data_IF_122675948663
#
_entry.id   IF_122675948663
#
_cell.length_a   1.000
_cell.length_b   1.000
_cell.length_c   1.000
_cell.angle_alpha   90.00
_cell.angle_beta   90.00
_cell.angle_gamma   90.00
#
_symmetry.space_group_name_H-M   'P 1'
#
loop_
_entity.id
_entity.type
_entity.pdbx_description
1 polymer ?
#
# COMPACT_ATOMS: atom_id res chain seq x y z
N UNK A 1 -4.45 -58.31 17.65
CA UNK A 1 -4.35 -58.07 16.60
C UNK A 1 -4.36 -56.59 16.64
N UNK A 2 -3.22 -55.86 16.31
CA UNK A 2 -3.81 -54.37 16.42
C UNK A 2 -3.54 -53.58 15.04
N UNK A 3 -5.09 -52.83 14.20
CA UNK A 3 -4.98 -52.37 13.23
C UNK A 3 -4.24 -51.17 13.78
N UNK A 4 -3.52 -49.94 13.34
CA UNK A 4 -3.04 -49.04 13.41
C UNK A 4 -3.43 -48.35 11.94
N UNK A 5 -4.39 -47.15 12.85
CA UNK A 5 -4.77 -46.29 11.72
C UNK A 5 -3.64 -44.89 11.93
N UNK A 6 -2.96 -44.94 10.79
CA UNK A 6 -1.86 -43.66 10.26
C UNK A 6 -2.89 -43.19 9.26
N UNK A 7 -3.21 -41.79 9.63
CA UNK A 7 -4.25 -40.96 8.55
C UNK A 7 -2.99 -39.74 8.90
N UNK A 8 -2.13 -39.62 7.84
CA UNK A 8 -1.10 -38.96 7.28
C UNK A 8 -1.61 -37.34 7.05
N UNK A 9 -2.16 -36.59 7.58
CA UNK A 9 -2.45 -35.33 7.00
C UNK A 9 -1.81 -34.91 6.55
N UNK A 10 -0.90 -35.17 5.35
CA UNK A 10 -0.29 -33.97 4.57
C UNK A 10 -0.65 -32.59 4.39
N UNK A 11 -0.83 -32.40 5.97
CA UNK A 11 -1.32 -30.20 5.80
C UNK A 11 -0.67 -29.89 4.94
N UNK A 12 -1.13 -29.52 3.97
CA UNK A 12 -0.90 -28.58 2.42
C UNK A 12 -0.79 -27.39 3.70
N UNK A 13 0.39 -27.05 3.90
CA UNK A 13 0.89 -25.59 3.74
C UNK A 13 0.63 -24.53 3.08
N UNK A 14 -0.47 -24.52 2.72
CA UNK A 14 -0.64 -23.19 2.11
C UNK A 14 0.21 -21.94 2.40
N UNK A 15 1.42 -21.81 2.38
CA UNK A 15 2.14 -20.66 2.26
C UNK A 15 1.63 -19.69 1.89
N UNK A 16 1.37 -18.74 2.99
CA UNK A 16 0.79 -17.06 2.44
C UNK A 16 1.28 -16.94 1.13
N UNK A 17 0.58 -16.59 -0.05
CA UNK A 17 1.28 -16.03 -1.52
C UNK A 17 1.75 -14.36 -0.77
N UNK A 18 2.82 -14.41 -0.91
CA UNK A 18 3.40 -13.06 -0.08
C UNK A 18 2.93 -12.27 -1.12
N UNK A 19 2.08 -11.30 -0.84
CA UNK A 19 1.13 -10.21 -1.57
C UNK A 19 2.58 -9.48 -2.02
N UNK A 20 3.22 -9.74 -3.33
CA UNK A 20 3.97 -8.76 -3.81
C UNK A 20 3.74 -7.25 -3.71
N UNK A 21 4.79 -6.61 -3.83
CA UNK A 21 4.80 -5.02 -4.19
C UNK A 21 3.88 -4.30 -5.32
N UNK A 22 3.19 -3.47 -5.02
CA UNK A 22 2.60 -3.15 -6.73
C UNK A 22 3.73 -1.95 -7.32
N UNK A 23 4.28 -1.32 -6.96
CA UNK A 23 5.58 -0.38 -6.88
C UNK A 23 5.52 0.61 -5.45
N UNK A 24 6.24 1.61 -6.13
CA UNK A 24 7.20 2.02 -5.01
C UNK A 24 6.72 3.66 -4.92
N UNK A 25 6.31 4.17 -4.07
CA UNK A 25 5.77 5.43 -3.28
C UNK A 25 7.06 5.94 -2.44
N UNK A 26 8.05 7.49 -3.45
CA UNK A 26 8.68 8.22 -3.30
C UNK A 26 8.16 9.51 -2.32
N UNK A 27 8.23 9.68 -0.73
CA UNK A 27 7.44 10.77 -0.37
C UNK A 27 7.98 11.85 0.25
N UNK A 28 8.37 13.21 -0.29
CA UNK A 28 9.51 14.13 0.07
C UNK A 28 9.02 15.42 1.02
N UNK A 29 8.91 15.48 1.57
CA UNK A 29 8.68 16.57 2.89
C UNK A 29 9.66 17.88 2.94
N UNK A 30 9.69 18.73 3.41
CA UNK A 30 10.54 19.71 3.99
C UNK A 30 11.81 19.49 5.16
N UNK A 31 11.59 18.42 5.78
CA UNK A 31 12.38 17.55 6.37
C UNK A 31 13.06 16.74 6.23
N UNK A 32 12.49 15.78 5.26
CA UNK A 32 12.96 14.42 5.16
C UNK A 32 12.58 13.64 3.52
N UNK A 33 12.58 12.28 2.78
CA UNK A 33 12.37 12.12 1.96
C UNK A 33 11.91 10.60 2.31
N UNK A 34 11.33 9.92 2.56
CA UNK A 34 11.21 8.34 2.61
C UNK A 34 10.39 7.41 1.46
N UNK A 35 10.47 6.30 1.64
CA UNK A 35 10.25 5.27 0.60
C UNK A 35 9.14 4.29 1.35
N UNK A 36 8.09 4.00 0.71
CA UNK A 36 6.69 2.89 0.71
C UNK A 36 6.62 1.83 -0.49
N UNK A 37 6.52 0.66 -0.13
CA UNK A 37 6.28 -0.15 -0.91
C UNK A 37 4.95 -0.73 -0.74
N UNK A 38 3.73 -0.46 -1.25
CA UNK A 38 2.53 -0.48 -0.93
C UNK A 38 2.10 -2.11 -1.59
N UNK A 39 1.32 -3.09 -0.89
CA UNK A 39 0.65 -4.59 -1.79
C UNK A 39 -0.48 -3.51 -1.95
N UNK A 40 -1.07 -4.17 -3.29
CA UNK A 40 -2.60 -4.17 -3.71
C UNK A 40 -3.26 -4.77 -2.52
N UNK A 41 -3.89 -3.68 -2.07
CA UNK A 41 -5.51 -4.07 -0.93
C UNK A 41 -5.15 -3.72 0.18
N UNK A 42 -4.00 -3.23 1.12
CA UNK A 42 -3.54 -3.07 1.87
C UNK A 42 -3.80 -1.69 1.70
N UNK A 43 -4.27 -1.56 3.09
CA UNK A 43 -4.31 0.42 3.73
C UNK A 43 -2.72 0.27 4.95
N UNK A 44 -1.88 1.21 4.49
CA UNK A 44 -0.88 1.17 4.68
C UNK A 44 -1.04 3.14 5.61
N UNK A 45 -0.55 2.81 6.72
CA UNK A 45 -0.69 4.15 7.65
C UNK A 45 0.49 4.64 7.42
N UNK A 46 0.66 6.43 7.32
CA UNK A 46 1.58 7.38 7.36
C UNK A 46 2.00 7.22 8.77
N UNK A 47 3.52 7.37 8.67
CA UNK A 47 4.06 7.05 9.83
C UNK A 47 4.44 8.71 10.32
N UNK A 48 4.12 9.51 9.57
CA UNK A 48 5.02 10.63 9.96
C UNK A 48 3.49 11.69 9.52
N UNK A 49 2.47 11.69 9.86
CA UNK A 49 0.78 12.31 8.97
C UNK A 49 0.84 13.60 9.99
N UNK A 50 1.56 14.41 10.83
CA UNK A 50 1.60 15.45 11.08
C UNK A 50 2.85 16.40 9.93
N UNK A 51 3.69 15.75 9.22
CA UNK A 51 4.42 16.58 8.10
C UNK A 51 4.01 16.94 6.83
N UNK A 52 3.51 17.96 6.22
CA UNK A 52 2.62 18.04 4.77
C UNK A 52 4.13 17.51 3.59
N UNK A 53 3.22 16.69 2.68
CA UNK A 53 4.23 16.15 1.71
C UNK A 53 4.30 17.59 0.90
N UNK A 54 5.55 17.46 -0.11
CA UNK A 54 5.44 18.34 -0.86
C UNK A 54 5.69 17.60 -2.42
N UNK A 55 6.14 16.66 -2.58
CA UNK A 55 6.04 15.86 -3.51
C UNK A 55 5.59 14.45 -3.63
N UNK A 56 5.26 13.52 -4.09
CA UNK A 56 4.79 12.37 -4.16
C UNK A 56 5.37 11.74 -5.73
N UNK A 57 6.39 11.04 -5.41
CA UNK A 57 7.09 9.93 -7.21
C UNK A 57 6.61 8.60 -7.12
N UNK A 58 5.44 8.62 -8.03
CA UNK A 58 4.65 7.04 -8.00
C UNK A 58 5.48 6.48 -8.85
N UNK A 59 6.41 5.37 -8.45
CA UNK A 59 6.98 4.28 -9.67
C UNK A 59 6.27 2.97 -9.22
N UNK A 60 5.13 3.11 -10.10
CA UNK A 60 3.86 1.94 -10.48
C UNK A 60 4.48 0.79 -11.17
N UNK A 61 4.51 -0.28 -10.97
CA UNK A 61 4.90 -1.78 -11.54
C UNK A 61 4.08 -1.91 -12.46
N UNK A 62 2.85 -1.84 -12.78
CA UNK A 62 1.32 -1.93 -13.57
C UNK A 62 0.81 -0.69 -13.57
N UNK A 63 0.70 0.09 -15.17
CA UNK A 63 0.09 1.10 -15.02
C UNK A 63 -1.83 1.26 -14.58
N UNK A 64 -2.80 0.60 -14.62
CA UNK A 64 -3.53 0.39 -14.06
C UNK A 64 -4.19 0.98 -12.41
N UNK A 65 -2.82 0.80 -11.57
CA UNK A 65 -2.85 0.90 -10.53
C UNK A 65 -3.22 2.32 -10.12
N UNK A 66 -4.23 2.57 -8.85
CA UNK A 66 -4.57 3.80 -8.35
C UNK A 66 -4.07 3.66 -6.81
N UNK A 67 -3.32 5.22 -6.62
CA UNK A 67 -3.09 5.21 -5.57
C UNK A 67 -3.78 5.97 -4.73
N UNK A 68 -4.75 5.93 -3.69
CA UNK A 68 -5.50 6.63 -2.94
C UNK A 68 -4.61 7.79 -1.60
N UNK A 69 -4.74 8.69 -1.61
CA UNK A 69 -4.16 8.87 0.18
C UNK A 69 -5.46 9.41 0.83
N UNK A 70 -5.31 9.06 1.70
CA UNK A 70 -6.65 9.89 2.47
C UNK A 70 -5.82 10.81 3.59
N UNK A 71 -6.71 11.78 4.40
CA UNK A 71 -6.49 12.51 5.38
C UNK A 71 -6.82 12.04 6.59
N UNK A 72 -7.44 10.52 6.79
CA UNK A 72 -7.32 10.20 8.06
C UNK A 72 -6.54 8.82 8.10
N UNK A 73 -6.47 7.96 9.50
CA UNK A 73 -6.33 6.79 9.08
C UNK A 73 -7.29 5.95 8.53
N UNK A 74 -6.54 4.17 8.83
CA UNK A 74 -7.64 3.48 8.25
C UNK A 74 -8.00 3.69 6.93
N UNK A 75 -7.72 4.04 6.02
CA UNK A 75 -8.29 4.57 4.46
C UNK A 75 -9.67 4.98 4.57
N UNK A 76 -10.16 5.94 5.79
CA UNK A 76 -11.31 6.62 5.50
C UNK A 76 -11.03 7.93 5.37
N UNK A 77 -12.25 8.42 5.31
CA UNK A 77 -12.46 9.76 4.89
C UNK A 77 -12.55 10.51 3.60
N UNK A 78 -11.61 11.46 3.29
CA UNK A 78 -11.31 12.47 2.29
C UNK A 78 -10.44 11.75 1.74
N UNK A 79 -10.14 10.98 0.11
CA UNK A 79 -8.99 10.42 -0.71
C UNK A 79 -8.57 11.77 -1.70
N UNK A 80 -7.63 11.67 -1.92
CA UNK A 80 -6.44 12.37 -3.35
C UNK A 80 -6.25 11.21 -4.07
N UNK A 81 -6.77 10.90 -5.43
CA UNK A 81 -6.46 9.76 -5.91
C UNK A 81 -5.48 10.08 -7.10
N UNK A 82 -4.41 9.28 -6.87
CA UNK A 82 -3.12 9.99 -7.67
C UNK A 82 -2.59 8.71 -9.11
N UNK A 83 -1.74 8.83 -9.91
CA UNK A 83 -1.15 7.93 -10.78
C UNK A 83 0.25 7.66 -10.83
N UNK A 84 0.89 6.63 -11.48
CA UNK A 84 1.71 7.02 -11.27
C UNK A 84 2.13 8.31 -11.83
N UNK A 85 3.82 8.22 -11.79
CA UNK A 85 4.32 9.90 -12.09
C UNK A 85 4.75 10.59 -11.01
N UNK A 86 5.82 11.81 -10.76
CA UNK A 86 5.83 13.02 -9.97
C UNK A 86 4.34 14.07 -9.65
N UNK A 87 4.06 14.18 -8.53
CA UNK A 87 2.70 15.21 -8.22
C UNK A 87 3.61 15.98 -7.05
N UNK A 88 3.64 17.27 -7.28
CA UNK A 88 4.47 18.15 -6.12
C UNK A 88 2.56 19.03 -6.20
N UNK A 89 2.81 19.49 -4.58
CA UNK A 89 1.42 20.22 -4.15
C UNK A 89 2.15 21.66 -3.66
N UNK A 90 1.12 22.72 -4.16
CA UNK A 90 1.79 23.55 -4.09
C UNK A 90 1.40 24.69 -2.69
N UNK A 91 0.10 23.87 -1.89
CA UNK A 91 0.02 23.70 -0.74
C UNK A 91 0.34 22.62 0.18
N UNK A 92 0.26 22.51 1.32
CA UNK A 92 0.21 21.48 2.57
C UNK A 92 -0.80 20.39 2.14
N UNK A 93 -0.29 19.39 1.86
CA UNK A 93 -0.66 17.71 1.58
C UNK A 93 -0.47 16.92 2.56
N UNK A 94 -1.85 16.97 3.58
CA UNK A 94 -1.47 16.35 4.81
C UNK A 94 -1.95 14.39 4.25
N UNK A 95 -1.26 13.27 4.33
CA UNK A 95 -1.24 12.23 4.05
C UNK A 95 -1.54 11.23 5.03
N UNK A 96 -2.45 10.46 5.93
CA UNK A 96 -2.77 9.41 7.31
C UNK A 96 -2.70 8.42 6.61
N UNK A 97 -2.90 7.58 5.39
CA UNK A 97 -2.73 6.38 5.20
C UNK A 97 -2.65 6.79 3.84
N UNK A 98 -2.91 5.45 3.49
CA UNK A 98 -2.61 5.00 1.79
C UNK A 98 -3.35 3.78 1.18
N UNK A 99 -3.83 3.62 0.51
CA UNK A 99 -4.11 2.35 -0.28
C UNK A 99 -3.68 1.79 -1.97
N UNK A 100 -3.06 1.40 -2.60
CA UNK A 100 -3.51 0.86 -3.62
C UNK A 100 -4.35 -0.18 -3.99
N UNK A 101 -5.09 0.62 -5.37
CA UNK A 101 -6.32 -0.48 -5.69
C UNK A 101 -5.85 -0.42 -7.37
N UNK A 102 -6.19 -2.24 -7.69
CA UNK A 102 -6.02 -2.25 -8.69
C UNK A 102 -7.67 -2.14 -9.41
N UNK A 103 -7.76 -1.36 -10.36
CA UNK A 103 -9.26 -1.45 -10.94
C UNK A 103 -10.21 -2.60 -11.37
N UNK A 104 -9.16 -3.72 -11.58
CA UNK A 104 -9.96 -5.05 -11.75
C UNK A 104 -10.16 -5.48 -10.83
N UNK A 105 -9.73 -5.46 -9.48
CA UNK A 105 -10.55 -6.72 -8.67
C UNK A 105 -11.45 -5.92 -7.28
N UNK A 106 -11.95 -4.81 -7.90
CA UNK A 106 -12.60 -4.50 -7.05
C UNK A 106 -14.24 -5.11 -6.63
#
# INVERSE_FOLDING_TARGET
MKLSLTLVSLGLCVAPAFAQSVGKLIFTSEKETWEENPKAGECIPNWNPEIPVNEIDIQGEFPSIKYLFYTEEDCKGLSTTLREGKHKFSKDFYVNSFLCRNPLFS
#
